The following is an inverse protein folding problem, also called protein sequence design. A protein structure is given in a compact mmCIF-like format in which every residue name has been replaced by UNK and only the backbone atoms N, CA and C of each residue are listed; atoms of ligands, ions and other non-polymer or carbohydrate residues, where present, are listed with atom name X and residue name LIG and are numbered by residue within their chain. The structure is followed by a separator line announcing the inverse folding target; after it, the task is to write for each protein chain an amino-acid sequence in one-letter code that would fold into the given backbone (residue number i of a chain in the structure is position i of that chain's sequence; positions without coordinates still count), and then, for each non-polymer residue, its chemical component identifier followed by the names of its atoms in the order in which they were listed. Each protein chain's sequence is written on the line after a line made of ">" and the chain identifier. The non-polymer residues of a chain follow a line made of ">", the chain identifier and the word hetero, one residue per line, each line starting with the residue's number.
data_IF_088827023141
#
_entry.id   IF_088827023141
#
_cell.length_a   1.000
_cell.length_b   1.000
_cell.length_c   1.000
_cell.angle_alpha   90.00
_cell.angle_beta   90.00
_cell.angle_gamma   90.00
#
_symmetry.space_group_name_H-M   'P 1'
#
loop_
_entity.id
_entity.type
_entity.pdbx_description
1 polymer ?
#
# COMPACT_ATOMS: atom_id res chain seq x y z
N UNK A 1 -41.58 -60.03 5.83
CA UNK A 1 -41.09 -59.93 4.20
C UNK A 1 -40.91 -58.02 3.91
N UNK A 2 -39.51 -57.96 3.35
CA UNK A 2 -39.00 -56.52 3.41
C UNK A 2 -40.14 -55.76 2.16
N UNK A 3 -39.97 -54.44 2.16
CA UNK A 3 -39.79 -53.59 1.06
C UNK A 3 -39.70 -51.66 1.70
N UNK A 4 -38.60 -51.39 1.80
CA UNK A 4 -37.57 -50.41 1.22
C UNK A 4 -38.17 -48.93 1.25
N UNK A 5 -37.19 -48.51 1.96
CA UNK A 5 -36.99 -47.08 1.66
C UNK A 5 -36.64 -46.73 0.31
N UNK A 6 -36.71 -45.84 -0.32
CA UNK A 6 -36.10 -45.22 -1.28
C UNK A 6 -35.50 -44.03 -0.68
N UNK A 7 -34.13 -43.76 -0.35
CA UNK A 7 -33.61 -42.82 -0.04
C UNK A 7 -32.71 -41.83 -1.05
N UNK A 8 -33.17 -40.63 -1.84
CA UNK A 8 -32.72 -40.08 -2.80
C UNK A 8 -31.74 -39.36 -2.01
N UNK A 9 -30.34 -39.88 -2.14
CA UNK A 9 -28.76 -38.78 -1.90
C UNK A 9 -28.72 -37.61 -3.28
N UNK A 10 -29.27 -36.60 -2.18
CA UNK A 10 -28.39 -35.55 -2.99
C UNK A 10 -27.47 -35.08 -2.97
N UNK A 11 -26.17 -35.48 -3.73
CA UNK A 11 -24.71 -34.99 -3.48
C UNK A 11 -24.93 -33.80 -4.44
N UNK A 12 -24.66 -32.75 -3.29
CA UNK A 12 -24.44 -30.82 -3.88
C UNK A 12 -23.05 -30.72 -3.91
N UNK A 13 -22.63 -30.15 -4.94
CA UNK A 13 -21.22 -29.78 -5.58
C UNK A 13 -21.01 -28.91 -4.74
N UNK A 14 -19.47 -28.96 -4.28
CA UNK A 14 -18.85 -28.13 -3.28
C UNK A 14 -18.38 -27.17 -4.36
N UNK A 15 -19.18 -25.78 -4.56
CA UNK A 15 -19.05 -25.28 -5.99
C UNK A 15 -18.06 -23.58 -4.93
N UNK A 16 -17.17 -24.34 -3.54
CA UNK A 16 -16.22 -23.29 -3.05
C UNK A 16 -14.91 -23.08 -3.49
N UNK A 17 -14.46 -23.51 -4.39
CA UNK A 17 -13.08 -23.04 -4.97
C UNK A 17 -12.86 -21.97 -5.82
N UNK A 18 -13.78 -21.48 -6.60
CA UNK A 18 -13.27 -20.80 -7.76
C UNK A 18 -13.25 -19.20 -7.28
N UNK A 19 -13.50 -19.09 -6.05
CA UNK A 19 -13.79 -17.65 -5.75
C UNK A 19 -12.08 -17.08 -5.07
N UNK A 20 -12.04 -18.25 -3.95
CA UNK A 20 -10.21 -18.04 -3.94
C UNK A 20 -9.19 -17.82 -4.86
N UNK A 21 -9.26 -18.61 -5.35
CA UNK A 21 -8.20 -18.21 -6.75
C UNK A 21 -8.37 -17.09 -7.60
N UNK A 22 -9.43 -16.49 -7.43
CA UNK A 22 -9.93 -15.06 -8.77
C UNK A 22 -9.20 -13.82 -7.47
N UNK A 23 -9.37 -14.08 -6.48
CA UNK A 23 -9.28 -13.21 -5.39
C UNK A 23 -7.83 -13.17 -5.43
N UNK A 24 -6.72 -14.23 -5.23
CA UNK A 24 -5.39 -14.49 -5.04
C UNK A 24 -5.01 -13.47 -6.66
N UNK A 25 -5.66 -14.13 -7.50
CA UNK A 25 -4.91 -13.82 -8.51
C UNK A 25 -5.05 -11.27 -9.06
N UNK A 26 -6.55 -11.63 -8.88
CA UNK A 26 -6.57 -9.97 -8.28
C UNK A 26 -5.61 -9.49 -7.47
N UNK A 27 -4.98 -10.20 -6.66
CA UNK A 27 -4.34 -9.20 -5.85
C UNK A 27 -3.07 -9.13 -6.46
N UNK A 28 -2.65 -10.58 -6.90
CA UNK A 28 -1.18 -10.49 -7.80
C UNK A 28 -0.93 -9.32 -8.47
N UNK A 29 -2.27 -9.35 -9.55
CA UNK A 29 -2.58 -8.59 -10.61
C UNK A 29 -2.35 -6.90 -10.09
N UNK A 30 -2.98 -6.62 -8.71
CA UNK A 30 -2.91 -5.39 -8.44
C UNK A 30 -1.70 -5.29 -7.77
N UNK A 31 -0.73 -6.13 -7.22
CA UNK A 31 0.81 -5.91 -6.79
C UNK A 31 1.82 -5.47 -8.07
N UNK A 32 1.58 -6.05 -9.22
CA UNK A 32 2.19 -6.11 -10.22
C UNK A 32 1.81 -4.14 -10.95
N UNK A 33 0.43 -3.99 -10.80
CA UNK A 33 0.03 -2.49 -11.33
C UNK A 33 0.95 -1.59 -10.27
N UNK A 34 0.49 -1.87 -8.83
CA UNK A 34 1.37 -1.09 -7.85
C UNK A 34 3.23 -1.00 -8.50
N UNK A 35 3.56 -2.13 -8.81
CA UNK A 35 4.89 -2.14 -9.18
C UNK A 35 5.71 -1.67 -10.47
N UNK A 36 4.81 -1.86 -11.07
CA UNK A 36 4.64 -1.04 -12.85
C UNK A 36 4.52 -0.10 -12.72
N UNK A 37 3.44 0.95 -12.44
CA UNK A 37 3.10 1.97 -12.31
C UNK A 37 4.03 3.38 -11.38
N UNK A 38 4.73 2.60 -10.16
CA UNK A 38 5.61 3.37 -8.93
C UNK A 38 4.75 4.64 -8.68
N UNK A 39 3.39 3.81 -8.24
CA UNK A 39 2.18 4.74 -7.46
C UNK A 39 2.80 4.41 -6.12
N UNK A 40 3.57 3.89 -5.57
CA UNK A 40 4.39 3.28 -4.26
C UNK A 40 5.09 4.39 -3.76
N UNK A 41 5.58 5.34 -4.96
CA UNK A 41 6.92 5.63 -4.75
C UNK A 41 6.90 6.55 -3.88
N UNK A 42 5.57 7.36 -3.52
CA UNK A 42 5.18 8.31 -2.80
C UNK A 42 5.26 8.42 -1.06
N UNK A 43 5.91 7.03 -0.65
CA UNK A 43 5.91 6.70 0.57
C UNK A 43 7.04 8.05 1.23
N UNK A 44 8.31 7.64 0.75
CA UNK A 44 9.52 8.64 1.16
C UNK A 44 8.72 10.18 1.37
N UNK A 45 8.28 10.22 0.59
CA UNK A 45 7.98 12.15 0.49
C UNK A 45 6.76 12.19 1.25
N UNK A 46 5.97 10.94 1.68
CA UNK A 46 4.87 11.24 2.63
C UNK A 46 5.66 10.93 4.05
N UNK A 47 6.40 10.23 4.22
CA UNK A 47 7.16 10.15 5.50
C UNK A 47 7.97 11.36 5.86
N UNK A 48 8.35 12.03 5.25
CA UNK A 48 9.40 13.33 5.03
C UNK A 48 8.33 14.71 5.66
N UNK A 49 7.33 14.51 4.37
CA UNK A 49 5.97 15.68 5.19
C UNK A 49 5.36 15.62 6.43
N UNK A 50 5.33 14.04 6.52
CA UNK A 50 5.00 13.73 8.12
C UNK A 50 6.15 14.10 9.53
N UNK A 51 7.36 14.25 9.11
CA UNK A 51 8.47 14.05 10.21
C UNK A 51 8.42 15.86 10.28
N UNK A 52 8.46 16.36 9.29
CA UNK A 52 8.66 17.99 9.05
C UNK A 52 7.41 18.82 10.29
N UNK A 53 6.65 18.00 10.34
CA UNK A 53 5.94 18.14 11.82
C UNK A 53 5.11 17.93 13.05
N UNK A 54 6.85 17.22 13.25
CA UNK A 54 7.36 16.99 14.89
C UNK A 54 8.19 17.60 15.40
N UNK A 55 8.08 17.61 16.62
CA UNK A 55 9.23 18.34 17.97
C UNK A 55 10.72 18.08 17.30
N UNK A 56 10.65 16.38 16.93
CA UNK A 56 12.11 16.25 17.18
C UNK A 56 12.64 16.86 15.95
N UNK A 57 12.11 16.45 14.31
CA UNK A 57 12.40 17.53 13.74
C UNK A 57 13.01 19.11 13.41
N UNK A 58 12.51 19.38 14.60
CA UNK A 58 12.19 21.08 14.84
C UNK A 58 13.53 21.04 15.87
N UNK A 59 13.72 20.30 16.99
CA UNK A 59 15.66 20.21 17.48
C UNK A 59 16.60 20.27 16.52
N UNK A 60 16.13 19.16 15.30
CA UNK A 60 17.33 18.66 14.27
C UNK A 60 17.82 20.12 13.63
N UNK A 61 16.56 20.97 13.20
CA UNK A 61 17.15 22.21 12.76
C UNK A 61 17.68 23.48 13.41
N UNK A 62 17.64 23.06 14.84
CA UNK A 62 17.66 24.20 15.46
C UNK A 62 19.51 24.07 16.04
N UNK A 63 19.84 22.34 15.79
CA UNK A 63 20.90 22.05 16.15
C UNK A 63 21.99 22.19 14.87
N UNK A 64 21.10 21.38 13.95
CA UNK A 64 21.97 21.56 12.62
C UNK A 64 21.82 22.05 11.34
N UNK A 65 21.21 23.16 11.21
CA UNK A 65 20.43 24.15 10.50
C UNK A 65 19.49 22.98 9.46
N UNK A 66 18.66 23.81 8.63
CA UNK A 66 17.16 22.94 7.61
C UNK A 66 17.80 22.34 6.74
N UNK A 67 18.95 22.57 5.77
CA UNK A 67 20.00 21.54 4.77
C UNK A 67 19.81 20.39 5.69
N UNK A 68 20.96 20.06 6.44
CA UNK A 68 21.41 18.72 7.59
C UNK A 68 20.22 18.10 7.93
N UNK A 69 19.46 19.22 8.70
CA UNK A 69 17.96 18.51 9.34
C UNK A 69 17.43 17.95 7.92
N UNK A 70 16.98 18.34 7.28
CA UNK A 70 16.52 17.40 6.35
C UNK A 70 17.19 15.96 5.38
N UNK A 71 18.76 16.05 5.18
CA UNK A 71 19.40 15.44 4.62
C UNK A 71 19.05 14.04 5.86
N UNK A 72 19.61 14.37 6.77
CA UNK A 72 19.54 13.48 7.97
C UNK A 72 18.85 12.41 7.80
N UNK A 73 17.35 13.26 8.02
CA UNK A 73 16.03 12.68 8.09
C UNK A 73 15.68 11.67 6.83
N UNK A 74 15.53 12.48 5.66
CA UNK A 74 15.76 11.77 4.52
C UNK A 74 16.27 10.61 4.28
N UNK A 75 17.64 10.60 4.63
CA UNK A 75 19.01 9.57 4.40
C UNK A 75 18.48 8.03 5.52
N UNK A 76 17.97 8.42 6.50
CA UNK A 76 17.31 7.56 7.56
C UNK A 76 15.85 6.91 6.80
N UNK A 77 15.32 7.93 6.55
CA UNK A 77 13.62 7.11 6.02
C UNK A 77 14.39 6.30 4.35
N UNK A 78 15.59 6.55 3.64
CA UNK A 78 15.58 5.68 2.32
C UNK A 78 16.07 4.45 3.08
N UNK A 79 17.20 4.40 3.59
CA UNK A 79 17.07 3.26 4.49
C UNK A 79 16.83 2.23 4.97
N UNK A 80 15.25 3.02 5.84
CA UNK A 80 14.45 1.76 6.33
C UNK A 80 13.76 1.32 4.95
N UNK A 81 13.07 2.21 3.63
CA UNK A 81 12.45 1.62 2.53
C UNK A 81 11.99 0.54 2.23
N UNK A 82 13.32 -0.34 1.99
CA UNK A 82 13.46 -2.10 2.02
C UNK A 82 12.58 -2.54 3.06
N UNK A 83 12.27 -2.28 4.51
CA UNK A 83 11.58 -2.54 5.31
C UNK A 83 10.18 -2.07 5.38
N UNK A 84 9.71 -1.45 4.67
CA UNK A 84 8.48 -0.78 4.93
C UNK A 84 7.58 -0.39 3.54
N UNK A 85 8.60 -0.28 2.48
CA UNK A 85 7.99 -0.57 1.38
C UNK A 85 7.00 -1.40 0.53
N UNK A 86 7.29 -2.81 1.19
CA UNK A 86 6.27 -4.18 0.48
C UNK A 86 5.39 -4.08 1.55
N UNK A 87 4.88 -3.69 2.47
CA UNK A 87 3.73 -3.67 3.20
C UNK A 87 3.08 -2.45 2.80
N UNK A 88 3.69 -1.39 2.70
CA UNK A 88 3.46 -0.12 1.70
C UNK A 88 2.48 -0.27 0.65
N UNK A 89 2.96 -1.35 -0.16
CA UNK A 89 2.55 -1.72 -1.87
C UNK A 89 1.55 -2.52 -1.68
N UNK A 90 1.62 -3.25 -0.33
CA UNK A 90 0.69 -4.22 -0.35
C UNK A 90 -0.90 -3.53 0.07
N UNK A 91 -0.77 -2.27 1.25
CA UNK A 91 -2.28 -2.03 1.42
C UNK A 91 -2.70 -0.57 -0.03
N UNK A 92 -1.47 -0.59 -0.94
CA UNK A 92 -2.09 0.13 -2.44
C UNK A 92 -2.80 -1.11 -2.59
N UNK A 93 -2.02 -1.93 -3.28
CA UNK A 93 -2.72 -3.21 -4.10
C UNK A 93 -4.09 -3.37 -3.46
N UNK A 94 -4.09 -3.64 -2.48
CA UNK A 94 -5.56 -4.15 -1.64
C UNK A 94 -6.32 -2.76 -1.68
N UNK A 95 -6.25 -1.39 -1.61
CA UNK A 95 -6.87 -0.15 -1.71
C UNK A 95 -7.43 0.02 -3.52
N UNK A 96 -6.29 -0.37 -4.25
CA UNK A 96 -6.74 -0.34 -6.09
C UNK A 96 -7.69 -1.58 -6.23
N UNK A 97 -8.01 -3.02 -5.94
CA UNK A 97 -8.53 -4.14 -5.77
C UNK A 97 -10.11 -3.95 -5.25
N UNK A 98 -10.16 -2.77 -4.34
CA UNK A 98 -11.40 -2.58 -3.93
C UNK A 98 -11.76 -1.63 -5.05
N UNK A 99 -11.37 -0.98 -5.72
CA UNK A 99 -11.66 0.26 -6.63
C UNK A 99 -12.04 0.11 -8.27
N UNK A 100 -11.16 -1.02 -8.60
CA UNK A 100 -10.85 -1.67 -10.30
C UNK A 100 -10.70 -3.08 -10.17
N UNK A 101 -11.46 -3.59 -11.52
CA UNK A 101 -11.32 -5.09 -11.73
C UNK A 101 -9.68 -5.43 -12.05
N UNK A 102 -9.51 -7.07 -12.27
CA UNK A 102 -8.52 -7.32 -13.27
C UNK A 102 -8.02 -6.51 -14.84
N UNK A 103 -9.17 -6.65 -15.25
CA UNK A 103 -8.93 -6.36 -16.59
C UNK A 103 -8.37 -4.80 -16.47
N UNK A 104 -9.03 -3.80 -15.85
CA UNK A 104 -8.79 -2.39 -15.10
C UNK A 104 -7.32 -2.08 -14.90
N UNK A 105 -6.64 -3.15 -13.90
CA UNK A 105 -5.40 -2.97 -13.67
C UNK A 105 -4.82 -3.10 -14.44
N UNK A 106 -4.78 -3.93 -15.55
CA UNK A 106 -4.01 -4.53 -16.53
C UNK A 106 -4.08 -3.51 -17.54
N UNK A 107 -5.06 -3.10 -17.82
CA UNK A 107 -5.38 -1.79 -18.98
C UNK A 107 -4.78 -0.37 -18.38
N UNK A 108 -4.44 -0.67 -16.91
CA UNK A 108 -3.76 0.60 -17.08
C UNK A 108 -2.15 0.30 -16.24
N UNK A 109 -1.94 -0.59 -15.89
CA UNK A 109 -0.21 -1.03 -15.97
C UNK A 109 -0.04 -0.55 -17.36
N UNK A 110 -0.53 -1.69 -18.07
CA UNK A 110 0.15 -1.09 -19.93
C UNK A 110 -0.42 -0.28 -20.89
N UNK A 111 -1.22 0.97 -20.65
CA UNK A 111 -1.77 1.65 -21.19
C UNK A 111 -1.37 2.90 -20.37
N UNK A 112 -1.37 2.93 -19.00
CA UNK A 112 -0.93 4.31 -18.58
C UNK A 112 -2.55 5.63 -18.38
N UNK A 113 -2.39 6.76 -19.11
CA UNK A 113 -3.15 7.72 -18.97
C UNK A 113 -3.62 7.49 -20.56
N UNK A 114 -2.91 7.00 -21.85
CA UNK A 114 -4.22 6.17 -22.56
C UNK A 114 -5.06 4.72 -22.43
N UNK A 115 -5.22 4.64 -21.27
CA UNK A 115 -6.86 3.78 -20.97
C UNK A 115 -7.26 4.24 -21.06
N UNK A 116 -8.87 3.61 -21.48
CA UNK A 116 -10.17 3.93 -21.21
C UNK A 116 -10.82 4.32 -20.03
N UNK A 117 -9.50 3.14 -19.00
CA UNK A 117 -9.93 3.66 -17.66
C UNK A 117 -9.24 4.38 -16.61
N UNK A 118 -8.44 5.56 -17.42
CA UNK A 118 -7.67 6.49 -16.43
C UNK A 118 -8.62 7.69 -16.37
N UNK A 119 -9.74 8.46 -16.48
CA UNK A 119 -10.99 8.91 -16.09
C UNK A 119 -11.55 7.89 -15.03
N UNK A 120 -11.66 6.88 -14.62
CA UNK A 120 -11.88 6.14 -13.36
C UNK A 120 -10.66 6.36 -12.14
N UNK A 121 -9.50 6.32 -12.48
CA UNK A 121 -8.65 6.56 -11.88
C UNK A 121 -8.77 8.47 -10.97
N UNK A 122 -8.87 8.75 -11.63
CA UNK A 122 -9.26 10.34 -11.20
C UNK A 122 -10.36 10.25 -10.48
N UNK A 123 -11.64 9.54 -11.24
CA UNK A 123 -13.06 9.80 -10.22
C UNK A 123 -12.48 8.62 -8.33
N UNK A 124 -12.32 7.61 -8.09
CA UNK A 124 -11.62 7.02 -7.12
C UNK A 124 -10.49 6.94 -6.19
N UNK A 125 -9.50 8.57 -6.64
CA UNK A 125 -8.65 8.66 -5.79
C UNK A 125 -8.73 9.44 -4.75
N UNK A 126 -10.14 9.71 -4.41
CA UNK A 126 -10.27 10.22 -3.23
C UNK A 126 -10.62 8.68 -1.99
N UNK A 127 -11.07 7.79 -2.47
CA UNK A 127 -11.50 6.57 -1.81
C UNK A 127 -10.22 5.75 -1.72
N UNK A 128 -9.19 5.84 -2.93
CA UNK A 128 -8.00 4.97 -2.63
C UNK A 128 -7.24 5.74 -1.44
N UNK A 129 -7.59 6.90 -1.07
CA UNK A 129 -6.37 7.97 -0.79
C UNK A 129 -7.08 7.61 0.65
N UNK A 130 -8.46 7.65 1.03
CA UNK A 130 -8.83 7.22 2.47
C UNK A 130 -8.91 5.82 2.87
N UNK A 131 -9.03 4.75 2.01
CA UNK A 131 -8.44 3.24 2.42
C UNK A 131 -6.85 3.45 2.90
N UNK A 132 -6.47 3.81 2.09
CA UNK A 132 -4.33 3.86 2.16
C UNK A 132 -4.54 4.30 3.44
N UNK A 133 -5.10 5.80 3.87
CA UNK A 133 -5.21 6.85 5.38
C UNK A 133 -5.29 6.04 6.58
N UNK A 134 -6.77 4.77 5.92
CA UNK A 134 -6.87 3.81 7.28
C UNK A 134 -6.05 2.54 7.64
N UNK A 135 -5.27 2.21 6.04
CA UNK A 135 -4.60 0.92 6.32
C UNK A 135 -3.05 1.18 7.18
N UNK A 136 -2.80 2.01 6.13
CA UNK A 136 -1.29 2.81 6.24
C UNK A 136 -0.67 3.49 6.96
N UNK A 137 -1.84 3.98 7.84
CA UNK A 137 -1.13 4.99 9.19
C UNK A 137 0.04 4.77 10.09
N UNK A 138 -0.56 3.32 10.15
CA UNK A 138 0.47 2.79 10.90
C UNK A 138 1.88 2.69 10.52
N UNK A 139 2.29 2.22 9.46
CA UNK A 139 3.24 1.81 8.74
C UNK A 139 4.24 3.19 8.44
N UNK A 140 2.76 4.45 8.03
CA UNK A 140 3.75 5.58 8.01
C UNK A 140 4.46 5.91 9.38
N UNK A 141 3.56 6.32 10.39
CA UNK A 141 4.03 6.54 11.65
C UNK A 141 5.35 5.78 12.20
N UNK A 142 5.11 4.52 12.01
CA UNK A 142 6.69 3.35 12.18
C UNK A 142 7.72 4.23 11.68
N UNK A 143 7.66 4.25 10.40
CA UNK A 143 8.86 4.62 9.38
C UNK A 143 9.50 5.55 9.91
N UNK A 144 8.18 6.86 10.61
CA UNK A 144 8.83 8.19 10.65
C UNK A 144 9.13 7.98 12.23
N UNK A 145 8.88 7.50 13.08
CA UNK A 145 9.44 7.84 14.64
C UNK A 145 11.18 6.71 14.02
N UNK A 146 11.50 5.93 14.08
CA UNK A 146 12.13 4.91 13.07
C UNK A 146 13.55 5.88 12.88
N UNK A 147 13.00 6.78 11.84
CA UNK A 147 13.81 7.86 11.08
C UNK A 147 14.36 9.28 11.64
N UNK A 148 13.40 9.29 12.45
CA UNK A 148 13.87 10.79 13.31
C UNK A 148 14.68 10.14 14.49
N UNK A 149 14.27 9.27 15.48
CA UNK A 149 15.49 8.45 16.72
C UNK A 149 16.55 8.00 15.78
N UNK A 150 16.47 7.39 14.56
CA UNK A 150 17.82 7.45 13.98
C UNK A 150 18.45 8.49 14.07
N UNK A 151 18.12 9.29 13.18
CA UNK A 151 18.91 10.68 13.13
C UNK A 151 19.05 11.48 13.94
N UNK A 152 18.05 11.50 15.04
CA UNK A 152 18.48 12.54 16.04
C UNK A 152 19.61 11.53 17.21
N UNK A 153 19.46 10.53 17.29
CA UNK A 153 20.63 9.42 17.99
C UNK A 153 22.22 9.99 17.24
N UNK A 154 21.83 9.96 15.83
CA UNK A 154 23.43 10.51 15.21
C UNK A 154 23.82 11.36 14.96
N UNK A 155 23.39 12.14 15.25
CA UNK A 155 23.67 13.88 14.99
C UNK A 155 23.63 14.83 16.30
N UNK A 156 22.69 14.99 17.20
CA UNK A 156 22.07 15.41 18.85
C UNK A 156 22.69 14.67 19.99
N UNK A 157 22.65 13.08 19.86
CA UNK A 157 23.34 12.62 21.21
C UNK A 157 24.70 12.00 20.84
#
# INVERSE_FOLDING_TARGET
>A
MRSFCVAVAFVAPIVLSTTVAAEVLAHKTALAFVAQTHVGDSLPTLALLAAKKTQTFAMLIEKLGSEKAHSAVSSEIDALLPQYQPKWNQNLAAAYEKSFTEEELLSLASEGQASKYAGKVLERRTDIGRDMQSSSTPILIALVSEALKAAYSKHIR
#
